data_IF_543925259902
#
_entry.id   IF_543925259902
#
_cell.length_a   1.000
_cell.length_b   1.000
_cell.length_c   1.000
_cell.angle_alpha   90.00
_cell.angle_beta   90.00
_cell.angle_gamma   90.00
#
_symmetry.space_group_name_H-M   'P 1'
#
loop_
_entity.id
_entity.type
_entity.pdbx_description
1 polymer ?
#
# COMPACT_ATOMS: atom_id res chain seq x y z
N UNK A 1 -9.04 -10.86 -41.95
CA UNK A 1 -8.78 -10.30 -40.55
C UNK A 1 -8.25 -9.21 -40.09
N UNK A 2 -8.91 -8.16 -39.25
CA UNK A 2 -8.32 -6.69 -39.28
C UNK A 2 -7.97 -7.05 -37.40
N UNK A 3 -6.93 -6.71 -37.21
CA UNK A 3 -6.57 -6.08 -35.94
C UNK A 3 -5.42 -5.73 -35.18
N UNK A 4 -5.38 -5.26 -34.14
CA UNK A 4 -4.52 -4.55 -33.17
C UNK A 4 -3.42 -6.39 -32.59
N UNK A 5 -2.35 -5.70 -33.13
CA UNK A 5 -1.14 -6.88 -32.85
C UNK A 5 -0.52 -6.35 -31.65
N UNK A 6 -0.30 -5.35 -31.42
CA UNK A 6 0.60 -4.62 -30.06
C UNK A 6 0.75 -3.20 -30.13
N UNK A 7 0.88 -2.68 -29.05
CA UNK A 7 0.84 -1.25 -28.71
C UNK A 7 2.11 -1.03 -28.27
N UNK A 8 3.55 -1.17 -28.20
CA UNK A 8 4.18 -0.79 -27.45
C UNK A 8 4.83 0.54 -26.98
N UNK A 9 4.46 0.87 -25.61
CA UNK A 9 4.36 2.17 -24.88
C UNK A 9 5.83 2.13 -24.97
N UNK A 10 6.66 2.03 -24.38
CA UNK A 10 8.04 1.67 -24.66
C UNK A 10 8.59 2.74 -25.65
N UNK A 11 8.33 2.29 -26.82
CA UNK A 11 8.92 3.17 -27.93
C UNK A 11 7.77 3.84 -28.83
N UNK A 12 6.44 3.75 -27.93
CA UNK A 12 5.77 5.04 -28.80
C UNK A 12 5.22 4.15 -30.27
N UNK A 13 5.28 2.86 -30.38
CA UNK A 13 4.53 2.82 -31.36
C UNK A 13 3.57 0.96 -31.30
N UNK A 14 1.90 1.87 -32.59
CA UNK A 14 1.40 1.28 -32.59
C UNK A 14 1.33 0.20 -33.68
N UNK A 15 1.26 -1.44 -33.58
CA UNK A 15 1.42 -2.22 -35.07
C UNK A 15 -0.01 -2.62 -35.09
N UNK A 16 -0.72 -2.49 -36.35
CA UNK A 16 -2.27 -2.89 -36.67
C UNK A 16 -2.35 -3.89 -38.20
N UNK A 17 -2.59 -5.02 -38.00
CA UNK A 17 -2.87 -5.57 -39.71
C UNK A 17 -4.19 -4.98 -39.97
N UNK A 18 -4.15 -4.05 -41.06
CA UNK A 18 -5.58 -3.27 -41.46
C UNK A 18 -5.46 -3.44 -42.81
N UNK A 19 -6.58 -3.70 -44.09
CA UNK A 19 -6.67 -4.01 -45.01
C UNK A 19 -7.34 -2.27 -45.93
N UNK A 20 -6.55 -1.43 -45.87
CA UNK A 20 -6.67 -0.57 -46.48
C UNK A 20 -7.30 -0.63 -47.99
N UNK A 21 -8.71 0.04 -47.76
CA UNK A 21 -9.22 -0.57 -49.23
C UNK A 21 -9.68 0.90 -49.73
N UNK A 22 -8.83 1.03 -51.12
CA UNK A 22 -8.79 2.15 -52.17
C UNK A 22 -9.08 1.78 -53.51
N UNK A 23 -10.28 2.55 -53.66
CA UNK A 23 -11.40 2.74 -55.08
C UNK A 23 -11.26 3.89 -55.82
N UNK A 24 -11.17 3.95 -57.19
CA UNK A 24 -10.78 4.99 -57.88
C UNK A 24 -11.04 4.59 -59.52
N UNK A 25 -11.45 5.46 -60.33
CA UNK A 25 -12.11 5.50 -61.36
C UNK A 25 -10.42 5.72 -62.97
N UNK A 26 -10.27 4.91 -63.26
CA UNK A 26 -9.36 5.13 -64.38
C UNK A 26 -10.39 5.05 -65.77
N UNK A 27 -9.83 6.36 -66.64
CA UNK A 27 -10.76 6.02 -67.60
C UNK A 27 -10.32 5.23 -68.71
N UNK A 28 -8.44 4.79 -68.82
CA UNK A 28 -8.23 4.17 -70.02
C UNK A 28 -8.57 2.89 -70.09
N UNK A 29 -9.33 2.36 -68.73
CA UNK A 29 -9.34 0.80 -68.37
C UNK A 29 -11.02 0.07 -68.55
N UNK A 30 -11.54 1.23 -69.68
CA UNK A 30 -12.84 0.58 -69.95
C UNK A 30 -12.76 0.12 -71.10
N UNK A 31 -14.02 -0.75 -70.91
CA UNK A 31 -14.42 -1.47 -72.47
C UNK A 31 -15.84 -2.08 -72.20
N UNK A 32 -16.06 -2.18 -73.26
CA UNK A 32 -17.57 -3.06 -73.75
C UNK A 32 -17.90 -4.40 -73.30
N UNK A 33 -18.33 -4.49 -72.57
CA UNK A 33 -18.33 -6.58 -72.16
C UNK A 33 -19.06 -7.15 -73.30
N UNK A 34 -19.70 -6.52 -74.30
CA UNK A 34 -20.12 -7.21 -75.61
C UNK A 34 -18.76 -7.69 -76.47
N UNK A 35 -18.07 -6.83 -77.00
CA UNK A 35 -17.02 -7.18 -77.80
C UNK A 35 -16.10 -7.93 -76.92
N UNK A 36 -15.80 -8.56 -75.64
CA UNK A 36 -15.19 -9.25 -74.61
C UNK A 36 -15.76 -10.51 -74.17
N UNK A 37 -16.72 -10.95 -74.86
CA UNK A 37 -17.52 -12.51 -73.98
C UNK A 37 -18.48 -11.98 -72.57
N UNK A 38 -18.77 -10.48 -72.73
CA UNK A 38 -19.29 -10.47 -71.57
C UNK A 38 -19.03 -10.42 -70.07
N UNK A 39 -17.40 -10.19 -70.59
CA UNK A 39 -16.32 -9.70 -69.15
C UNK A 39 -16.48 -8.49 -68.67
N UNK A 40 -17.09 -8.67 -67.32
CA UNK A 40 -17.41 -7.44 -67.00
C UNK A 40 -16.22 -6.81 -65.79
N UNK A 41 -15.55 -7.66 -65.19
CA UNK A 41 -14.30 -7.48 -64.36
C UNK A 41 -13.14 -8.49 -64.67
N UNK A 42 -11.86 -8.17 -64.29
CA UNK A 42 -10.77 -8.49 -64.75
C UNK A 42 -9.74 -8.58 -63.38
N UNK A 43 -8.68 -9.13 -62.92
CA UNK A 43 -7.89 -9.18 -62.18
C UNK A 43 -6.33 -8.91 -63.02
N UNK A 44 -5.70 -7.50 -62.80
CA UNK A 44 -4.86 -6.94 -63.00
C UNK A 44 -3.28 -7.03 -62.08
N UNK A 45 -1.91 -7.37 -62.41
CA UNK A 45 -1.15 -6.97 -61.12
C UNK A 45 -0.99 -5.54 -61.57
N UNK A 46 -0.75 -5.28 -60.02
CA UNK A 46 -0.45 -4.04 -59.63
C UNK A 46 0.91 -3.69 -60.19
N UNK A 47 1.02 -4.08 -60.97
CA UNK A 47 2.92 -3.32 -61.79
C UNK A 47 2.26 -2.92 -63.21
N UNK A 48 1.29 -3.33 -63.29
CA UNK A 48 0.61 -3.12 -64.84
C UNK A 48 -0.27 -1.62 -64.91
N UNK A 49 -0.84 -1.34 -63.52
CA UNK A 49 -1.80 -0.53 -63.85
C UNK A 49 -1.00 0.81 -62.97
N UNK A 50 -2.00 2.08 -63.15
CA UNK A 50 -1.10 2.96 -62.12
C UNK A 50 -2.33 2.72 -60.72
N UNK A 51 -1.00 2.83 -59.63
CA UNK A 51 -1.30 2.91 -58.38
C UNK A 51 -1.80 4.40 -57.89
N UNK A 52 -2.68 4.83 -57.21
CA UNK A 52 -2.43 5.74 -55.92
C UNK A 52 -1.39 5.24 -54.78
N UNK A 53 -0.30 5.98 -54.65
CA UNK A 53 0.38 6.34 -53.62
C UNK A 53 0.36 6.92 -52.17
N UNK A 54 -0.55 6.01 -51.76
CA UNK A 54 -1.44 6.00 -50.39
C UNK A 54 -0.18 5.79 -49.33
N UNK A 55 0.28 6.42 -48.56
CA UNK A 55 1.05 6.07 -47.52
C UNK A 55 0.78 6.65 -46.29
N UNK A 56 1.52 5.45 -45.38
CA UNK A 56 1.47 6.25 -43.47
C UNK A 56 2.36 7.15 -43.22
N UNK A 57 1.88 8.52 -42.78
CA UNK A 57 2.48 9.69 -42.69
C UNK A 57 3.24 9.53 -41.82
N UNK A 58 2.63 9.43 -40.20
CA UNK A 58 3.41 8.74 -39.15
C UNK A 58 3.71 7.45 -38.68
N UNK A 59 4.34 7.13 -39.87
CA UNK A 59 4.88 5.75 -39.75
C UNK A 59 6.62 5.39 -39.11
N UNK A 60 6.11 4.95 -37.93
CA UNK A 60 7.88 4.59 -37.16
C UNK A 60 8.58 3.49 -37.85
N UNK A 61 8.42 2.82 -38.66
CA UNK A 61 9.06 1.76 -39.08
C UNK A 61 10.14 2.07 -40.06
N UNK A 62 10.13 3.39 -40.95
CA UNK A 62 10.46 3.20 -42.07
C UNK A 62 10.40 3.11 -43.19
N UNK A 63 9.72 1.71 -43.15
CA UNK A 63 8.95 1.02 -44.58
C UNK A 63 7.58 1.39 -44.89
N UNK A 64 7.67 2.19 -46.00
CA UNK A 64 6.40 2.85 -46.28
C UNK A 64 5.15 2.24 -47.41
N UNK A 65 5.89 0.72 -47.91
CA UNK A 65 5.41 0.45 -48.91
C UNK A 65 4.51 -0.67 -47.98
N UNK A 66 3.19 -1.25 -48.75
CA UNK A 66 2.55 -2.26 -48.12
C UNK A 66 3.22 -3.64 -48.44
N UNK A 67 2.89 -4.20 -47.34
CA UNK A 67 3.33 -6.00 -47.06
C UNK A 67 3.04 -6.99 -47.94
N UNK A 68 2.33 -6.80 -48.77
CA UNK A 68 1.84 -7.53 -49.80
C UNK A 68 1.00 -6.67 -51.21
N UNK A 69 1.62 -6.57 -52.00
CA UNK A 69 1.05 -6.22 -53.56
C UNK A 69 -0.34 -6.84 -53.79
N UNK A 70 -1.30 -7.42 -53.38
CA UNK A 70 -2.55 -7.84 -54.47
C UNK A 70 -2.79 -7.56 -55.44
N UNK A 71 -3.38 -8.56 -56.64
CA UNK A 71 -3.86 -7.98 -58.09
C UNK A 71 -5.32 -7.01 -57.48
N UNK A 72 -5.34 -5.73 -58.45
CA UNK A 72 -6.36 -4.56 -58.39
C UNK A 72 -7.35 -5.48 -59.34
N UNK A 73 -8.92 -5.41 -58.64
CA UNK A 73 -9.77 -5.79 -59.34
C UNK A 73 -10.26 -4.61 -60.24
N UNK A 74 -10.63 -4.80 -62.06
CA UNK A 74 -11.12 -2.98 -62.40
C UNK A 74 -12.23 -4.22 -63.60
N UNK A 75 -13.60 -2.77 -62.99
CA UNK A 75 -14.71 -3.27 -63.88
C UNK A 75 -14.68 -2.40 -64.95
N UNK A 76 -15.65 -3.24 -66.02
CA UNK A 76 -16.03 -2.46 -67.46
C UNK A 76 -16.08 -1.27 -67.29
N UNK A 77 -16.65 -0.77 -66.44
CA UNK A 77 -16.52 0.67 -66.21
C UNK A 77 -15.60 1.80 -65.91
N UNK A 78 -14.26 1.12 -65.92
CA UNK A 78 -13.14 1.57 -64.78
C UNK A 78 -12.97 1.68 -64.15
N UNK A 79 -13.81 1.32 -63.03
CA UNK A 79 -13.40 1.27 -61.84
C UNK A 79 -13.03 0.62 -61.59
N UNK A 80 -11.95 0.92 -60.36
CA UNK A 80 -10.43 0.03 -59.73
C UNK A 80 -10.60 -0.13 -58.27
N UNK A 81 -10.72 -1.58 -58.09
CA UNK A 81 -10.64 -1.77 -56.62
C UNK A 81 -9.53 -2.06 -56.24
N UNK A 82 -8.56 -1.74 -55.12
CA UNK A 82 -7.36 -2.85 -54.28
C UNK A 82 -7.43 -2.34 -52.84
N UNK A 83 -6.79 -3.88 -52.71
CA UNK A 83 -7.41 -4.05 -51.11
C UNK A 83 -5.87 -4.76 -50.29
N UNK A 84 -4.88 -4.64 -50.43
CA UNK A 84 -3.99 -4.69 -50.22
C UNK A 84 -3.97 -5.08 -48.87
N UNK A 85 -3.12 -6.45 -47.81
CA UNK A 85 -2.91 -6.86 -46.74
C UNK A 85 -1.37 -5.92 -46.19
N UNK A 86 -1.58 -5.26 -45.35
CA UNK A 86 -0.51 -4.65 -44.77
C UNK A 86 -0.49 -4.19 -43.23
N UNK A 87 1.03 -4.87 -42.90
CA UNK A 87 0.69 -4.27 -41.85
C UNK A 87 1.59 -3.17 -41.27
N UNK A 88 0.87 -2.40 -40.57
CA UNK A 88 1.44 -0.40 -40.28
C UNK A 88 1.95 -0.90 -39.10
N UNK A 89 3.20 -0.19 -38.66
CA UNK A 89 3.87 0.74 -37.41
C UNK A 89 3.66 2.08 -37.43
N UNK A 90 2.42 2.71 -36.82
CA UNK A 90 1.97 4.08 -36.54
C UNK A 90 3.26 4.61 -35.19
N UNK A 91 3.36 5.49 -35.70
CA UNK A 91 3.83 6.46 -34.27
C UNK A 91 2.70 7.26 -33.46
N UNK A 92 2.90 6.90 -31.86
CA UNK A 92 1.50 7.13 -31.45
C UNK A 92 2.13 7.72 -29.95
N UNK A 93 1.61 9.17 -29.44
CA UNK A 93 1.98 9.30 -27.96
C UNK A 93 1.50 9.04 -27.15
N UNK A 94 1.69 8.23 -26.26
CA UNK A 94 1.06 7.47 -25.07
C UNK A 94 1.33 8.06 -23.49
N UNK A 95 -0.36 8.29 -23.62
CA UNK A 95 -0.52 9.21 -21.84
C UNK A 95 -0.31 8.11 -20.76
N UNK A 96 0.29 8.23 -19.57
CA UNK A 96 0.82 7.16 -18.64
C UNK A 96 -0.21 7.66 -17.65
N UNK A 97 -0.54 8.79 -17.48
CA UNK A 97 -1.18 9.15 -16.40
C UNK A 97 -1.72 8.42 -15.23
N UNK A 98 -2.98 8.09 -16.22
CA UNK A 98 -3.92 6.76 -15.36
C UNK A 98 -3.76 5.54 -15.41
N UNK A 99 -2.16 5.15 -15.65
CA UNK A 99 -1.62 3.66 -15.84
C UNK A 99 -2.02 2.64 -14.51
N UNK A 100 -2.65 1.62 -14.59
CA UNK A 100 -3.03 0.89 -15.81
C UNK A 100 -4.89 1.39 -16.23
N UNK A 101 -5.15 2.03 -15.83
CA UNK A 101 -6.30 2.16 -16.14
C UNK A 101 -7.36 3.33 -17.20
N UNK A 102 -5.61 3.58 -18.06
CA UNK A 102 -5.59 4.30 -19.45
C UNK A 102 -6.47 3.97 -20.57
N UNK A 103 -6.82 5.23 -21.28
CA UNK A 103 -7.42 5.24 -22.02
C UNK A 103 -6.32 6.17 -23.59
N UNK A 104 -6.27 5.13 -24.60
CA UNK A 104 -5.20 5.71 -25.73
C UNK A 104 -5.74 6.25 -27.14
N UNK A 105 -5.51 7.29 -27.69
CA UNK A 105 -5.66 7.96 -28.71
C UNK A 105 -4.78 7.55 -29.61
N UNK A 106 -4.49 7.00 -30.79
CA UNK A 106 -3.53 6.42 -31.70
C UNK A 106 -4.19 6.88 -33.08
N UNK A 107 -3.74 7.58 -33.85
CA UNK A 107 -3.78 8.27 -34.85
C UNK A 107 -3.13 7.46 -36.14
N UNK A 108 -4.09 6.75 -37.22
CA UNK A 108 -3.35 6.11 -38.45
C UNK A 108 -3.67 7.42 -39.45
N UNK A 109 -2.64 8.29 -40.16
CA UNK A 109 -2.53 9.18 -40.91
C UNK A 109 -2.46 8.99 -42.00
N UNK A 110 -3.32 8.55 -43.51
CA UNK A 110 -2.99 8.01 -44.91
C UNK A 110 -2.88 9.52 -45.87
N UNK A 111 -2.41 9.50 -46.55
CA UNK A 111 -2.14 10.20 -47.96
C UNK A 111 -1.50 10.02 -48.89
N UNK A 112 -1.63 11.01 -49.91
CA UNK A 112 -0.71 10.56 -51.35
C UNK A 112 0.51 10.93 -50.66
N UNK A 113 1.34 10.69 -50.56
CA UNK A 113 3.02 11.32 -50.56
C UNK A 113 3.72 12.16 -51.60
N UNK A 114 3.20 12.29 -53.10
CA UNK A 114 3.81 12.15 -54.20
C UNK A 114 2.69 13.83 -55.13
N UNK A 115 1.46 13.41 -54.69
CA UNK A 115 0.86 14.35 -55.43
C UNK A 115 -0.55 15.43 -54.00
N UNK A 116 -0.51 16.30 -55.01
CA UNK A 116 -1.15 17.88 -53.75
C UNK A 116 -2.74 17.41 -53.77
N UNK A 117 -3.13 18.31 -53.21
CA UNK A 117 -4.87 18.22 -52.48
C UNK A 117 -5.44 18.32 -54.07
N UNK A 118 -4.99 19.25 -55.05
CA UNK A 118 -5.97 19.56 -56.39
C UNK A 118 -5.76 18.12 -57.31
N UNK A 119 -4.59 17.21 -56.83
CA UNK A 119 -4.28 16.43 -57.81
C UNK A 119 -5.23 14.81 -57.52
N UNK A 120 -5.01 14.62 -56.28
CA UNK A 120 -5.56 13.50 -55.36
C UNK A 120 -6.48 13.84 -54.35
N UNK A 121 -7.81 14.05 -54.27
CA UNK A 121 -8.89 14.15 -53.34
C UNK A 121 -9.42 12.51 -52.61
N UNK A 122 -9.08 12.73 -51.44
CA UNK A 122 -9.24 11.48 -50.38
C UNK A 122 -11.38 11.76 -50.20
N UNK A 123 -11.90 10.41 -49.97
CA UNK A 123 -13.35 10.74 -49.64
C UNK A 123 -13.68 9.55 -49.15
N UNK A 124 -14.48 9.44 -48.27
CA UNK A 124 -15.20 8.29 -47.69
C UNK A 124 -15.11 7.12 -48.78
N UNK A 125 -15.26 5.88 -48.16
CA UNK A 125 -15.92 5.16 -49.13
C UNK A 125 -17.40 4.64 -48.92
N UNK A 126 -18.26 5.21 -49.97
CA UNK A 126 -19.75 4.54 -49.64
C UNK A 126 -20.12 5.48 -48.20
N UNK A 127 -19.72 6.66 -48.28
CA UNK A 127 -20.02 7.75 -47.24
C UNK A 127 -19.80 7.60 -45.50
N UNK A 128 -19.11 6.05 -45.50
CA UNK A 128 -18.55 5.67 -44.22
C UNK A 128 -17.26 6.29 -43.39
N UNK A 129 -17.46 7.09 -42.20
CA UNK A 129 -16.57 7.81 -41.67
C UNK A 129 -15.76 6.80 -40.67
N UNK A 130 -16.97 5.58 -40.44
CA UNK A 130 -16.02 4.74 -39.49
C UNK A 130 -15.13 3.77 -40.03
N UNK A 131 -14.39 2.67 -39.32
CA UNK A 131 -14.20 2.02 -40.29
C UNK A 131 -14.42 0.74 -39.97
N UNK A 132 -14.41 -0.10 -40.97
CA UNK A 132 -14.95 -1.35 -40.99
C UNK A 132 -14.59 -2.44 -40.26
N UNK A 133 -15.70 -3.01 -38.93
CA UNK A 133 -15.09 -3.87 -38.37
C UNK A 133 -15.44 -5.47 -38.15
N UNK A 134 -16.20 -6.00 -39.53
CA UNK A 134 -16.71 -7.28 -39.92
C UNK A 134 -15.76 -8.57 -39.67
N UNK A 135 -14.94 -8.18 -39.82
CA UNK A 135 -13.62 -8.90 -39.64
C UNK A 135 -12.26 -9.10 -38.35
N UNK A 136 -12.89 -7.95 -37.30
CA UNK A 136 -11.90 -7.65 -36.36
C UNK A 136 -12.17 -8.67 -35.43
N UNK A 137 -10.37 -9.28 -35.34
CA UNK A 137 -10.47 -9.81 -34.43
C UNK A 137 -10.28 -9.05 -32.74
N UNK A 138 -10.78 -9.13 -31.44
CA UNK A 138 -10.59 -8.88 -30.25
C UNK A 138 -9.38 -9.20 -29.75
N UNK A 139 -8.33 -8.04 -29.24
CA UNK A 139 -7.34 -8.21 -28.69
C UNK A 139 -7.55 -8.47 -27.25
N UNK A 140 -5.71 -9.74 -26.57
CA UNK A 140 -6.61 -10.28 -25.38
C UNK A 140 -5.85 -9.01 -24.55
N UNK A 141 -5.22 -7.35 -25.12
CA UNK A 141 -4.69 -6.79 -23.73
C UNK A 141 -4.96 -5.63 -24.06
N UNK A 142 -5.71 -5.32 -25.34
CA UNK A 142 -7.03 -4.03 -25.14
C UNK A 142 -8.13 -4.08 -26.04
N UNK A 143 -9.04 -3.58 -25.18
CA UNK A 143 -10.17 -3.39 -25.80
C UNK A 143 -10.56 -1.90 -26.88
N UNK A 144 -11.18 -2.43 -27.74
CA UNK A 144 -11.34 -1.13 -28.69
C UNK A 144 -12.40 -0.70 -28.97
N UNK A 145 -12.31 1.07 -28.48
CA UNK A 145 -13.86 1.89 -27.93
C UNK A 145 -14.17 2.80 -29.09
N UNK A 146 -13.49 2.91 -29.88
CA UNK A 146 -14.24 3.75 -31.30
C UNK A 146 -12.76 4.00 -32.45
N UNK A 147 -13.21 3.83 -33.52
CA UNK A 147 -12.41 4.10 -34.83
C UNK A 147 -12.99 5.45 -35.82
N UNK A 148 -13.25 6.40 -35.34
CA UNK A 148 -13.80 7.60 -36.31
C UNK A 148 -12.88 7.83 -37.49
N UNK A 149 -13.20 7.92 -38.80
CA UNK A 149 -12.43 8.21 -39.92
C UNK A 149 -12.31 10.17 -40.04
N UNK A 150 -11.05 10.94 -40.06
CA UNK A 150 -11.83 12.29 -40.43
C UNK A 150 -10.76 12.95 -41.36
N UNK A 151 -11.00 13.34 -42.23
CA UNK A 151 -10.36 14.07 -43.91
C UNK A 151 -9.86 15.09 -43.54
N UNK A 152 -8.38 15.52 -43.38
CA UNK A 152 -7.69 16.37 -43.12
C UNK A 152 -7.35 17.01 -43.94
N UNK A 153 -6.60 18.18 -44.17
CA UNK A 153 -5.49 19.21 -45.16
C UNK A 153 -6.44 18.84 -46.20
N UNK A 154 -7.83 19.63 -45.98
CA UNK A 154 -8.60 20.20 -47.25
C UNK A 154 -8.71 19.00 -48.13
N UNK A 155 -9.07 17.06 -47.22
CA UNK A 155 -9.23 16.12 -48.48
C UNK A 155 -8.10 15.88 -48.48
N UNK A 156 -6.61 15.91 -48.65
CA UNK A 156 -5.53 15.46 -49.33
C UNK A 156 -4.99 14.44 -48.22
N UNK A 157 -5.51 14.61 -46.65
CA UNK A 157 -5.34 13.09 -46.12
C UNK A 157 -6.59 13.04 -45.35
N UNK A 158 -6.56 11.37 -44.75
CA UNK A 158 -7.70 10.58 -44.25
C UNK A 158 -7.19 10.41 -42.53
N UNK A 159 -7.27 11.14 -41.51
CA UNK A 159 -6.83 10.59 -39.86
C UNK A 159 -7.82 9.84 -39.69
N UNK A 160 -7.21 8.29 -39.08
CA UNK A 160 -8.12 7.44 -38.41
C UNK A 160 -7.89 7.52 -36.63
N UNK A 161 -8.64 7.75 -35.95
CA UNK A 161 -8.41 8.27 -34.41
C UNK A 161 -8.89 6.48 -33.87
N UNK A 162 -7.95 5.95 -33.61
CA UNK A 162 -8.07 4.53 -32.81
C UNK A 162 -8.04 4.32 -31.69
N UNK A 163 -9.56 4.61 -30.69
CA UNK A 163 -9.33 4.98 -29.21
C UNK A 163 -9.42 3.91 -28.58
N UNK A 164 -8.22 3.14 -27.67
CA UNK A 164 -8.24 2.00 -26.69
C UNK A 164 -8.19 1.97 -25.21
N UNK A 165 -8.69 0.91 -25.05
CA UNK A 165 -8.96 1.23 -23.35
C UNK A 165 -7.76 0.00 -23.00
N UNK A 166 -7.09 -0.29 -21.59
CA UNK A 166 -6.65 -1.36 -21.24
C UNK A 166 -6.98 -2.36 -20.81
N UNK A 167 -7.16 -3.48 -20.72
CA UNK A 167 -7.78 -4.56 -19.96
C UNK A 167 -6.54 -4.50 -18.74
N UNK A 168 -7.26 -4.46 -18.02
CA UNK A 168 -6.43 -3.70 -16.26
C UNK A 168 -6.11 -5.22 -15.16
N UNK A 169 -6.52 -6.39 -15.78
CA UNK A 169 -6.88 -7.08 -14.67
C UNK A 169 -5.01 -7.94 -14.41
N UNK A 170 -4.29 -8.21 -15.28
CA UNK A 170 -3.33 -8.32 -15.89
C UNK A 170 -1.94 -7.81 -14.49
N UNK A 171 -2.29 -6.65 -14.84
CA UNK A 171 -1.35 -5.53 -13.61
C UNK A 171 -2.27 -4.66 -12.49
N UNK A 172 -3.45 -5.82 -12.63
CA UNK A 172 -3.55 -5.18 -11.56
C UNK A 172 -3.42 -6.52 -9.83
N UNK A 173 -3.35 -7.80 -10.79
CA UNK A 173 -2.78 -8.64 -9.64
C UNK A 173 -1.58 -8.78 -9.68
N UNK A 174 -0.57 -7.99 -10.95
CA UNK A 174 1.47 -8.75 -10.67
C UNK A 174 1.38 -7.09 -9.87
N UNK A 175 1.01 -5.82 -9.85
CA UNK A 175 1.45 -4.56 -9.59
C UNK A 175 1.07 -4.10 -8.54
N UNK A 176 -0.60 -3.93 -8.23
CA UNK A 176 -1.07 -3.32 -7.71
C UNK A 176 -1.68 -3.87 -6.44
N UNK A 177 -2.03 -4.81 -6.52
CA UNK A 177 -1.92 -6.17 -5.13
C UNK A 177 -0.80 -6.31 -4.41
N UNK A 178 0.55 -6.39 -4.69
CA UNK A 178 1.61 -6.83 -4.54
C UNK A 178 2.13 -5.05 -3.67
N UNK A 179 1.75 -3.82 -4.22
CA UNK A 179 2.05 -2.71 -3.50
C UNK A 179 1.26 -2.47 -2.53
N UNK A 180 0.10 -2.62 -2.57
CA UNK A 180 -0.85 -2.62 -1.71
C UNK A 180 -0.12 -3.03 -0.38
N UNK A 181 -0.08 -4.54 -0.30
CA UNK A 181 0.62 -5.41 0.92
C UNK A 181 1.67 -5.27 1.29
N UNK A 182 2.71 -4.63 0.17
CA UNK A 182 3.99 -3.89 0.69
C UNK A 182 3.42 -2.72 1.52
N UNK A 183 2.89 -2.18 1.38
CA UNK A 183 2.35 -0.90 2.17
C UNK A 183 1.36 -0.80 3.44
N UNK A 184 0.48 -1.93 3.20
CA UNK A 184 0.03 -2.61 5.22
C UNK A 184 1.33 -3.34 5.37
N UNK A 185 2.24 -4.17 4.90
CA UNK A 185 3.38 -4.24 5.78
C UNK A 185 4.49 -3.70 6.15
N UNK A 186 4.49 -2.79 6.05
CA UNK A 186 5.48 -1.59 6.22
C UNK A 186 4.67 -1.31 7.50
N UNK A 187 3.17 -0.55 7.79
CA UNK A 187 2.80 -0.21 8.82
C UNK A 187 2.55 -1.57 9.74
N UNK A 188 2.46 -2.60 9.70
CA UNK A 188 2.96 -3.43 10.57
C UNK A 188 4.23 -3.84 11.35
N UNK A 189 5.06 -3.35 10.58
CA UNK A 189 6.45 -2.89 11.59
C UNK A 189 6.45 -2.07 12.65
N UNK A 190 6.08 -1.37 12.96
CA UNK A 190 5.06 -0.60 14.43
C UNK A 190 4.02 -1.17 15.20
N UNK A 191 3.67 -2.43 14.88
CA UNK A 191 2.49 -3.67 15.62
C UNK A 191 3.57 -4.44 16.26
N UNK A 192 4.90 -4.75 15.71
CA UNK A 192 6.05 -5.43 16.20
C UNK A 192 6.80 -5.08 17.51
N UNK A 193 6.89 -5.37 18.82
CA UNK A 193 7.40 -5.72 19.77
C UNK A 193 8.70 -4.95 19.62
N UNK A 194 9.57 -3.88 19.97
CA UNK A 194 10.91 -3.99 20.02
C UNK A 194 11.83 -4.69 20.87
N UNK A 195 10.86 -5.78 21.49
CA UNK A 195 11.95 -6.85 22.20
C UNK A 195 12.14 -7.95 21.33
N UNK A 196 11.16 -7.53 19.63
CA UNK A 196 12.07 -8.45 18.74
C UNK A 196 12.89 -8.07 18.47
N UNK A 197 14.45 -8.59 18.03
CA UNK A 197 15.45 -7.60 17.37
C UNK A 197 14.93 -8.42 16.02
N UNK A 198 14.06 -8.76 15.48
CA UNK A 198 13.33 -8.59 14.02
C UNK A 198 12.76 -7.37 13.18
N UNK A 199 12.46 -6.36 14.64
CA UNK A 199 11.60 -5.22 14.05
C UNK A 199 12.93 -4.55 12.53
N UNK A 200 14.03 -4.11 12.54
CA UNK A 200 14.93 -3.60 12.38
C UNK A 200 14.94 -4.56 10.47
N UNK A 201 15.08 -5.49 10.46
CA UNK A 201 15.63 -6.41 9.72
C UNK A 201 14.41 -6.59 8.85
N UNK A 202 13.13 -6.10 9.29
CA UNK A 202 11.47 -6.53 8.89
C UNK A 202 11.56 -5.36 7.59
N UNK A 203 12.07 -4.13 8.13
CA UNK A 203 11.61 -2.51 7.92
C UNK A 203 12.30 -2.56 6.54
N UNK A 204 13.82 -3.43 6.23
CA UNK A 204 14.85 -3.06 5.76
C UNK A 204 14.58 -4.22 4.63
N UNK A 205 14.16 -5.46 4.64
CA UNK A 205 13.67 -6.51 4.02
C UNK A 205 12.50 -5.70 3.27
N UNK A 206 11.96 -4.84 3.27
CA UNK A 206 10.21 -4.19 2.85
C UNK A 206 10.93 -3.22 2.04
N UNK A 207 12.11 -2.35 2.44
CA UNK A 207 12.73 -1.90 1.81
C UNK A 207 13.65 -1.67 0.20
N UNK A 208 14.32 -2.99 0.69
CA UNK A 208 15.15 -3.73 -0.27
C UNK A 208 13.68 -4.08 -1.47
N UNK A 209 12.80 -4.29 -0.78
CA UNK A 209 11.53 -4.90 -1.92
C UNK A 209 11.12 -4.24 -2.59
N UNK A 210 10.99 -2.78 -1.88
CA UNK A 210 10.20 -1.76 -2.39
C UNK A 210 10.92 -1.06 -3.76
N UNK A 211 12.34 -1.06 -3.66
CA UNK A 211 13.40 -0.78 -4.54
C UNK A 211 13.24 -1.65 -5.49
N UNK A 212 13.65 -2.97 -5.16
CA UNK A 212 13.36 -4.13 -6.80
C UNK A 212 12.20 -4.08 -7.09
N UNK A 213 11.08 -3.50 -6.41
CA UNK A 213 9.63 -3.55 -7.36
C UNK A 213 10.11 -1.87 -8.27
N UNK A 214 10.10 -1.05 -7.58
CA UNK A 214 10.24 0.52 -8.55
C UNK A 214 11.34 -0.14 -9.55
N UNK A 215 12.15 -0.65 -9.73
CA UNK A 215 13.22 -0.96 -10.74
C UNK A 215 12.54 -1.90 -11.79
N UNK A 216 11.73 -3.30 -11.42
CA UNK A 216 10.69 -3.45 -12.18
C UNK A 216 9.55 -2.85 -13.12
N UNK A 217 8.94 -1.78 -12.49
CA UNK A 217 8.16 -0.72 -12.84
C UNK A 217 8.57 0.01 -14.01
N UNK A 218 9.80 0.55 -13.65
CA UNK A 218 10.87 1.49 -14.34
C UNK A 218 11.00 1.02 -16.05
N UNK A 219 10.91 -0.46 -15.74
CA UNK A 219 10.86 -1.18 -16.96
C UNK A 219 9.98 -1.33 -18.22
N UNK A 220 8.95 -1.49 -17.06
CA UNK A 220 7.46 -1.54 -18.20
C UNK A 220 7.46 -0.13 -18.96
N UNK A 221 7.14 0.80 -17.75
CA UNK A 221 6.77 2.10 -18.32
C UNK A 221 7.35 3.20 -19.19
N UNK A 222 7.46 3.65 -20.36
CA UNK A 222 8.37 5.10 -21.20
C UNK A 222 8.77 5.61 -20.15
N UNK A 223 10.03 5.90 -20.61
CA UNK A 223 11.05 7.12 -19.22
C UNK A 223 10.09 8.36 -20.22
N UNK A 224 9.10 8.50 -20.01
CA UNK A 224 8.52 9.98 -20.43
C UNK A 224 8.82 11.29 -19.05
N UNK A 225 8.66 12.18 -19.47
CA UNK A 225 8.73 12.87 -18.69
C UNK A 225 7.92 13.87 -18.39
N UNK A 226 6.98 14.17 -19.08
CA UNK A 226 6.00 14.79 -19.74
C UNK A 226 4.59 15.03 -18.46
N UNK A 227 4.48 13.96 -18.10
CA UNK A 227 3.13 12.98 -16.92
C UNK A 227 4.23 12.00 -16.06
N UNK A 228 3.80 12.47 -14.87
CA UNK A 228 4.60 11.27 -13.59
C UNK A 228 2.51 10.05 -13.53
N UNK A 229 3.42 8.58 -14.26
CA UNK A 229 1.93 8.09 -13.85
C UNK A 229 1.38 8.05 -12.59
N UNK A 230 0.27 7.83 -12.25
CA UNK A 230 -0.65 7.40 -10.87
C UNK A 230 0.40 6.53 -9.95
N UNK A 231 0.49 5.71 -10.78
CA UNK A 231 1.19 4.14 -9.85
C UNK A 231 2.51 5.04 -9.62
N UNK A 232 3.32 5.57 -10.49
CA UNK A 232 4.68 5.92 -9.71
C UNK A 232 4.67 6.98 -8.88
N UNK A 233 3.26 7.85 -8.64
CA UNK A 233 2.89 8.96 -7.22
C UNK A 233 2.41 7.77 -6.36
N UNK A 234 2.43 6.76 -6.25
CA UNK A 234 1.85 5.83 -5.39
C UNK A 234 3.12 5.03 -4.83
N UNK A 235 3.82 4.58 -5.76
CA UNK A 235 5.23 3.61 -5.23
C UNK A 235 6.27 4.73 -4.82
N UNK A 236 6.09 6.18 -4.60
CA UNK A 236 6.93 7.37 -4.34
C UNK A 236 6.72 7.45 -3.06
N UNK A 237 5.54 7.89 -3.05
CA UNK A 237 4.12 7.97 -1.69
C UNK A 237 4.78 6.43 -0.75
N UNK A 238 4.25 5.08 -1.07
CA UNK A 238 5.09 4.14 -0.45
C UNK A 238 7.07 4.16 -0.01
N UNK A 239 7.55 4.83 -1.00
CA UNK A 239 9.10 4.62 -0.80
C UNK A 239 9.09 5.70 0.41
N UNK A 240 8.62 6.62 0.41
CA UNK A 240 9.15 8.08 1.09
C UNK A 240 8.19 7.43 2.59
N UNK A 241 7.46 7.15 2.54
CA UNK A 241 7.04 6.64 3.92
C UNK A 241 7.24 5.57 4.52
N UNK A 242 7.68 4.12 3.80
CA UNK A 242 8.81 3.51 4.31
C UNK A 242 10.45 4.03 5.00
N UNK A 243 11.07 4.84 4.50
CA UNK A 243 12.17 5.48 4.41
C UNK A 243 11.87 6.43 6.11
N UNK A 244 11.13 7.73 5.96
CA UNK A 244 10.05 7.74 7.39
C UNK A 244 10.10 6.69 8.27
N UNK A 245 9.55 5.53 7.99
CA UNK A 245 9.10 4.34 9.07
C UNK A 245 10.55 3.97 9.60
N UNK A 246 11.60 3.63 8.41
CA UNK A 246 12.69 3.24 9.14
C UNK A 246 13.88 4.20 10.27
N UNK A 247 13.30 5.27 9.89
CA UNK A 247 14.46 6.38 10.53
C UNK A 247 13.42 6.42 12.02
N UNK A 248 12.22 6.50 12.06
CA UNK A 248 11.56 6.55 13.53
C UNK A 248 11.61 5.17 14.26
N UNK A 249 11.76 4.08 13.58
CA UNK A 249 12.10 2.72 14.16
C UNK A 249 12.96 2.67 15.15
N UNK A 250 14.17 3.15 14.43
CA UNK A 250 15.17 3.33 15.24
C UNK A 250 15.38 4.44 16.06
N UNK A 251 14.38 5.36 16.11
CA UNK A 251 14.41 6.50 17.14
C UNK A 251 13.55 5.53 18.42
N UNK A 252 12.43 4.99 18.01
CA UNK A 252 12.00 3.98 19.34
C UNK A 252 12.62 2.94 19.70
N UNK A 253 13.28 2.08 18.73
CA UNK A 253 14.15 1.49 19.61
C UNK A 253 15.39 1.91 20.63
N UNK A 254 15.79 3.00 19.85
CA UNK A 254 16.57 4.31 20.85
C UNK A 254 15.70 4.46 22.01
N UNK A 255 14.68 4.54 22.15
CA UNK A 255 13.92 5.12 23.46
C UNK A 255 13.72 3.88 24.17
N UNK A 256 13.31 2.38 23.46
CA UNK A 256 13.18 1.29 24.24
C UNK A 256 14.75 0.67 25.20
N UNK A 257 15.30 0.85 24.44
CA UNK A 257 16.86 0.64 25.06
C UNK A 257 17.60 1.73 25.87
N UNK A 258 17.03 2.73 26.68
CA UNK A 258 17.30 3.83 27.73
C UNK A 258 16.99 3.12 28.91
N UNK A 259 17.89 3.42 29.50
CA UNK A 259 18.09 2.98 31.20
C UNK A 259 18.43 4.35 31.90
N UNK A 260 17.86 4.38 33.43
CA UNK A 260 17.83 4.80 34.24
C UNK A 260 19.38 5.21 34.62
N UNK A 261 20.69 4.91 34.56
CA UNK A 261 21.58 5.42 33.99
C UNK A 261 22.59 5.93 33.29
N UNK A 262 21.99 6.37 31.92
CA UNK A 262 21.94 6.77 30.78
C UNK A 262 21.05 8.22 30.47
N UNK A 263 19.70 8.04 30.88
CA UNK A 263 18.82 9.21 30.86
C UNK A 263 17.71 8.91 31.77
N UNK A 264 17.92 10.43 32.53
CA UNK A 264 16.65 10.80 32.93
C UNK A 264 15.14 11.11 32.49
N UNK A 265 14.05 10.75 33.06
CA UNK A 265 12.98 11.13 31.95
C UNK A 265 12.48 12.01 32.37
N UNK A 266 12.24 13.27 31.67
CA UNK A 266 11.87 14.85 32.24
C UNK A 266 9.88 14.56 32.60
N UNK A 267 9.85 15.29 32.84
CA UNK A 267 8.57 15.34 33.49
C UNK A 267 7.42 15.39 32.59
N UNK A 268 7.62 16.39 31.80
CA UNK A 268 6.71 16.35 30.63
C UNK A 268 6.61 15.20 29.69
N UNK A 269 7.61 14.25 29.17
CA UNK A 269 7.34 13.12 28.61
C UNK A 269 6.40 12.13 29.44
N UNK A 270 6.89 12.23 30.98
CA UNK A 270 5.65 11.32 32.33
C UNK A 270 4.52 11.75 31.88
N UNK A 271 4.14 12.97 31.81
CA UNK A 271 2.99 13.61 31.21
C UNK A 271 2.14 13.47 30.32
N UNK A 272 2.52 13.79 29.17
CA UNK A 272 1.93 13.39 27.67
C UNK A 272 1.98 11.64 27.06
N UNK A 273 3.16 10.81 27.87
CA UNK A 273 3.29 9.58 27.39
C UNK A 273 2.32 8.84 28.47
N UNK A 274 2.83 8.78 29.48
CA UNK A 274 1.98 8.12 30.43
C UNK A 274 0.84 8.17 31.09
N UNK A 275 0.55 9.58 30.97
CA UNK A 275 -0.90 10.11 31.81
C UNK A 275 -1.72 10.27 29.89
N UNK A 276 -1.42 10.93 28.97
CA UNK A 276 -2.34 12.06 28.58
C UNK A 276 -2.78 10.57 27.06
N UNK A 277 -1.86 10.28 26.23
CA UNK A 277 -1.73 9.32 25.14
C UNK A 277 -2.32 8.11 25.46
N UNK A 278 -2.04 7.54 26.57
CA UNK A 278 -2.76 6.05 26.77
C UNK A 278 -3.97 6.19 26.95
N UNK A 279 -4.50 6.85 27.48
CA UNK A 279 -6.27 7.59 27.50
C UNK A 279 -6.51 7.82 26.06
N UNK A 280 -5.89 8.62 25.11
CA UNK A 280 -6.69 8.77 24.19
C UNK A 280 -6.28 7.46 22.84
N UNK A 281 -5.25 6.66 22.86
CA UNK A 281 -5.27 5.09 22.57
C UNK A 281 -6.22 3.83 22.91
N UNK A 282 -6.95 4.18 24.11
CA UNK A 282 -7.34 3.25 24.58
C UNK A 282 -6.51 2.28 25.42
N UNK A 283 -5.24 2.77 25.76
CA UNK A 283 -4.26 1.29 25.71
C UNK A 283 -4.34 1.23 27.68
N UNK A 284 -4.35 0.10 28.23
CA UNK A 284 -4.79 0.12 29.84
C UNK A 284 -3.11 -0.06 30.06
N UNK A 285 -2.81 0.40 30.94
CA UNK A 285 -1.31 0.65 31.71
C UNK A 285 -1.53 -0.66 32.58
N UNK A 286 -0.28 -1.61 31.82
CA UNK A 286 -0.25 -2.63 33.35
C UNK A 286 0.04 -1.93 34.82
N UNK A 287 -0.99 -2.73 36.01
CA UNK A 287 -0.90 -1.73 36.83
C UNK A 287 0.09 -2.37 37.92
N UNK A 288 1.31 -1.21 38.33
CA UNK A 288 2.89 -1.69 38.72
C UNK A 288 2.57 -2.21 40.01
N UNK A 289 3.42 -3.70 40.45
CA UNK A 289 3.77 -4.26 41.59
C UNK A 289 3.11 -3.36 42.79
N UNK A 290 3.52 -1.78 43.28
CA UNK A 290 3.83 -1.56 44.20
C UNK A 290 2.02 -0.93 44.34
N UNK A 291 1.31 -0.70 43.02
CA UNK A 291 0.48 -0.16 43.20
C UNK A 291 -0.86 -1.82 43.84
N UNK A 292 -0.57 -2.98 43.06
CA UNK A 292 -1.08 -3.71 43.22
C UNK A 292 -1.12 -4.16 44.70
N UNK A 293 0.07 -4.00 45.41
CA UNK A 293 0.24 -4.21 46.94
C UNK A 293 -0.16 -2.80 47.40
N UNK A 294 -0.33 -1.91 47.16
CA UNK A 294 -1.30 -0.46 47.92
C UNK A 294 -2.75 -1.21 47.83
N UNK A 295 -3.12 -1.52 46.61
CA UNK A 295 -4.48 -1.82 46.91
C UNK A 295 -4.70 -2.80 47.21
N UNK A 296 -4.22 -4.28 47.41
CA UNK A 296 -4.00 -5.53 48.68
C UNK A 296 -4.14 -4.81 50.13
N UNK A 297 -2.94 -3.66 50.22
CA UNK A 297 -3.15 -2.94 51.55
C UNK A 297 -4.11 -2.46 51.83
N UNK A 298 -5.30 -1.71 51.00
CA UNK A 298 -6.35 -1.15 50.97
C UNK A 298 -7.66 -2.47 50.61
N UNK A 299 -7.29 -3.45 51.03
CA UNK A 299 -8.64 -4.61 50.90
C UNK A 299 -8.63 -5.11 52.04
N UNK A 300 -7.91 -4.81 52.76
CA UNK A 300 -7.78 -5.65 54.35
C UNK A 300 -9.09 -5.27 55.04
N UNK A 301 -9.95 -5.59 55.69
CA UNK A 301 -11.26 -5.82 56.62
C UNK A 301 -10.62 -5.29 57.82
N UNK A 302 -11.93 -4.35 58.28
CA UNK A 302 -11.20 -3.82 59.49
C UNK A 302 -11.42 -4.80 60.54
N UNK A 303 -10.26 -5.21 60.85
CA UNK A 303 -9.83 -6.50 62.11
C UNK A 303 -8.27 -7.19 62.09
N UNK A 304 -7.93 -7.07 60.54
CA UNK A 304 -6.45 -8.02 60.83
C UNK A 304 -5.39 -7.37 60.83
N UNK A 305 -4.75 -7.49 61.89
CA UNK A 305 -3.31 -7.09 62.21
C UNK A 305 -2.39 -5.84 61.17
N UNK A 306 -2.34 -4.75 61.44
CA UNK A 306 -1.57 -3.51 60.73
C UNK A 306 0.03 -4.42 60.76
N UNK A 307 -0.07 -4.78 59.39
CA UNK A 307 1.57 -5.05 59.25
C UNK A 307 2.42 -4.08 59.37
N UNK A 308 2.80 -3.31 60.67
CA UNK A 308 4.05 -2.34 60.70
C UNK A 308 4.98 -2.82 59.21
N UNK A 309 5.51 -1.47 58.85
CA UNK A 309 6.99 -1.59 58.04
C UNK A 309 7.62 -1.83 58.78
N UNK A 310 8.03 -2.45 58.69
CA UNK A 310 9.43 -2.60 59.82
C UNK A 310 10.76 -2.04 59.10
N UNK A 311 11.27 -1.45 59.41
CA UNK A 311 13.20 -0.93 58.86
C UNK A 311 13.81 -1.88 59.56
N UNK A 312 14.47 -2.42 58.59
CA UNK A 312 15.62 -3.85 59.27
C UNK A 312 16.32 -2.79 60.65
N UNK A 313 16.66 -3.39 61.57
CA UNK A 313 17.46 -2.28 62.91
C UNK A 313 16.16 -2.05 63.87
N UNK A 314 14.85 -1.81 63.43
CA UNK A 314 13.56 -0.98 64.45
C UNK A 314 13.31 -2.36 65.37
N UNK A 315 13.93 -2.52 66.29
CA UNK A 315 13.65 -3.16 67.52
C UNK A 315 12.28 -2.80 68.35
N UNK A 316 11.17 -3.67 68.35
CA UNK A 316 9.98 -3.23 69.13
C UNK A 316 10.32 -3.97 70.11
N UNK A 317 10.10 -3.89 71.62
CA UNK A 317 10.11 -4.68 72.94
C UNK A 317 8.63 -5.35 72.77
N UNK A 318 8.97 -6.75 72.25
CA UNK A 318 7.75 -7.52 72.64
C UNK A 318 7.49 -7.63 74.04
N UNK A 319 6.16 -7.07 74.40
CA UNK A 319 5.84 -7.59 75.96
C UNK A 319 5.65 -8.86 75.81
N UNK A 320 6.12 -9.63 76.66
CA UNK A 320 6.33 -11.43 76.84
C UNK A 320 5.46 -12.24 77.25
N UNK A 321 3.81 -11.60 76.51
CA UNK A 321 2.99 -12.44 76.93
C UNK A 321 2.45 -13.44 75.76
N UNK A 322 2.75 -13.08 74.99
CA UNK A 322 2.32 -14.50 73.99
C UNK A 322 3.05 -14.20 72.27
N UNK A 323 4.31 -14.90 72.72
CA UNK A 323 5.41 -15.62 71.62
C UNK A 323 5.73 -17.11 71.86
N UNK A 324 4.94 -18.33 72.55
CA UNK A 324 5.53 -19.67 72.57
C UNK A 324 5.91 -20.00 71.52
N UNK A 325 6.94 -20.77 71.18
CA UNK A 325 7.64 -21.84 70.16
C UNK A 325 6.63 -22.88 70.03
N UNK A 326 6.48 -23.55 69.19
CA UNK A 326 5.53 -24.78 68.88
C UNK A 326 5.43 -25.57 69.32
N UNK A 327 6.96 -26.41 70.15
CA UNK A 327 7.34 -27.63 71.03
C UNK A 327 8.03 -27.33 71.87
N UNK A 328 7.78 -26.44 72.74
CA UNK A 328 8.35 -26.32 74.45
C UNK A 328 7.08 -26.72 75.06
N UNK A 329 7.43 -28.04 75.52
CA UNK A 329 6.84 -29.10 76.50
C UNK A 329 7.22 -29.11 78.38
N UNK A 330 6.66 -27.65 78.81
CA UNK A 330 6.43 -27.19 79.91
C UNK A 330 5.94 -26.34 80.21
N UNK A 331 4.71 -27.14 80.81
CA UNK A 331 3.56 -26.89 82.18
C UNK A 331 3.28 -28.30 82.71
N UNK A 332 3.50 -28.70 83.32
CA UNK A 332 3.03 -29.29 84.45
C UNK A 332 3.16 -29.47 85.80
N UNK A 333 2.70 -28.11 86.24
CA UNK A 333 2.58 -28.00 87.78
C UNK A 333 1.45 -27.22 88.45
N UNK A 334 0.15 -27.67 89.16
CA UNK A 334 -0.29 -27.38 89.76
C UNK A 334 -0.74 -26.15 90.29
N UNK A 335 -2.66 -26.95 90.03
CA UNK A 335 -3.91 -26.50 90.68
C UNK A 335 -4.43 -25.75 91.82
N UNK A 336 -5.37 -25.23 91.64
CA UNK A 336 -6.51 -25.19 92.66
C UNK A 336 -7.79 -24.25 91.56
N UNK A 337 -8.82 -25.31 92.13
CA UNK A 337 -9.99 -25.31 91.92
C UNK A 337 -10.81 -23.95 92.03
N UNK A 338 -11.99 -23.60 91.49
CA UNK A 338 -13.59 -23.33 91.66
C UNK A 338 -14.05 -22.42 91.00
N UNK A 339 -15.26 -22.56 90.04
CA UNK A 339 -16.40 -21.52 89.61
C UNK A 339 -16.34 -21.23 88.60
N UNK A 340 -16.35 -21.11 87.41
CA UNK A 340 -17.58 -20.84 86.49
C UNK A 340 -18.38 -19.15 86.88
N UNK A 341 -18.57 -18.65 86.14
CA UNK A 341 -19.11 -18.97 84.51
C UNK A 341 -19.20 -17.19 83.99
N UNK A 342 -19.17 -17.47 82.72
CA UNK A 342 -19.28 -16.67 81.53
C UNK A 342 -19.32 -15.44 81.68
N UNK A 343 -18.48 -14.86 80.69
CA UNK A 343 -18.19 -13.78 79.38
C UNK A 343 -19.61 -12.63 79.58
N UNK A 344 -19.21 -11.14 79.57
CA UNK A 344 -19.52 -10.83 78.13
C UNK A 344 -18.31 -9.58 78.31
N UNK A 345 -18.35 -9.20 76.80
CA UNK A 345 -17.21 -7.81 76.21
C UNK A 345 -18.50 -6.91 76.26
N UNK A 346 -17.78 -5.80 77.01
CA UNK A 346 -17.68 -4.24 76.17
C UNK A 346 -16.98 -3.20 76.72
N UNK A 347 -16.04 -2.52 76.39
CA UNK A 347 -15.66 -0.84 76.09
C UNK A 347 -15.78 -0.14 77.34
N UNK A 348 -14.82 0.33 78.07
CA UNK A 348 -14.15 1.61 77.27
C UNK A 348 -13.32 2.22 78.38
N UNK A 349 -11.80 2.47 77.86
CA UNK A 349 -11.21 3.44 78.99
C UNK A 349 -9.63 3.93 77.95
N UNK A 350 -9.96 5.02 76.94
CA UNK A 350 -8.98 5.63 76.70
C UNK A 350 -7.87 6.06 78.41
N UNK A 351 -6.54 5.65 77.94
CA UNK A 351 -5.24 5.92 78.88
C UNK A 351 -4.43 6.66 77.42
N UNK A 352 -4.19 7.57 77.14
CA UNK A 352 -2.77 8.24 76.96
C UNK A 352 -1.47 7.20 77.39
N UNK A 353 -0.30 6.81 76.48
CA UNK A 353 0.60 6.24 77.09
C UNK A 353 1.76 6.78 76.18
N UNK A 354 2.33 7.65 77.00
CA UNK A 354 3.86 8.59 76.55
C UNK A 354 4.70 7.28 75.81
N UNK A 355 4.95 7.75 74.71
CA UNK A 355 6.18 6.87 73.89
C UNK A 355 7.53 7.39 74.15
N UNK A 356 8.00 7.00 74.93
CA UNK A 356 9.57 7.23 75.27
C UNK A 356 10.10 6.37 74.40
N UNK A 357 10.73 7.38 72.76
CA UNK A 357 12.00 6.58 72.07
C UNK A 357 13.11 6.16 72.86
N UNK A 358 12.96 4.86 72.94
CA UNK A 358 14.11 4.14 72.93
C UNK A 358 14.98 4.59 71.90
N UNK A 359 16.17 4.91 71.93
CA UNK A 359 17.37 5.22 71.66
C UNK A 359 17.95 3.77 70.60
N UNK A 360 18.27 3.90 69.09
CA UNK A 360 18.77 2.98 68.72
C UNK A 360 20.06 2.46 69.08
N UNK A 361 20.92 3.60 69.49
CA UNK A 361 22.05 3.32 70.46
C UNK A 361 22.06 2.29 71.48
N UNK A 362 21.00 1.98 72.40
CA UNK A 362 20.81 1.46 73.67
C UNK A 362 20.67 -0.22 73.42
N UNK A 363 19.91 -0.61 71.84
CA UNK A 363 20.13 -1.63 71.31
C UNK A 363 21.37 -2.15 70.68
N UNK A 364 21.73 -1.77 70.19
CA UNK A 364 22.95 -2.27 69.72
C UNK A 364 24.26 -2.71 70.78
N UNK A 365 24.29 -2.41 71.34
CA UNK A 365 25.06 -2.75 72.91
C UNK A 365 24.79 -4.13 73.60
N UNK A 366 23.45 -4.76 72.92
CA UNK A 366 22.96 -6.27 73.14
C UNK A 366 23.64 -7.05 72.23
N UNK A 367 23.91 -6.84 71.33
CA UNK A 367 23.90 -7.42 70.44
C UNK A 367 25.34 -8.19 69.55
N UNK A 368 25.26 -9.50 69.94
CA UNK A 368 26.75 -10.28 69.42
C UNK A 368 27.67 -9.48 67.83
N UNK A 369 28.86 -9.27 67.92
CA UNK A 369 29.28 -8.92 66.84
C UNK A 369 29.03 -9.34 65.37
N UNK A 370 28.61 -10.39 65.36
CA UNK A 370 27.94 -11.46 63.99
C UNK A 370 26.58 -10.92 64.05
N UNK A 371 25.89 -10.42 65.00
CA UNK A 371 24.61 -10.24 64.50
C UNK A 371 24.28 -8.87 63.62
N UNK A 372 25.32 -8.02 64.49
CA UNK A 372 25.59 -6.68 64.15
C UNK A 372 25.66 -6.62 62.08
N UNK A 373 27.11 -7.69 62.29
CA UNK A 373 27.57 -7.26 60.68
C UNK A 373 26.15 -8.15 59.71
N UNK A 374 25.06 -9.19 60.44
CA UNK A 374 23.95 -9.95 59.76
C UNK A 374 23.11 -9.11 59.26
N UNK A 375 22.67 -7.98 60.35
CA UNK A 375 21.95 -6.83 60.17
C UNK A 375 22.25 -5.78 59.14
N UNK A 376 23.78 -5.28 59.33
CA UNK A 376 24.43 -4.47 58.44
C UNK A 376 24.25 -5.44 56.47
N UNK A 377 24.67 -6.42 56.30
CA UNK A 377 24.35 -7.33 55.46
C UNK A 377 23.18 -6.95 55.00
N UNK A 378 22.05 -7.52 55.84
CA UNK A 378 20.15 -7.20 55.74
C UNK A 378 20.06 -5.92 55.00
N UNK A 379 20.36 -5.26 55.56
CA UNK A 379 20.23 -3.27 55.21
C UNK A 379 20.73 -3.13 53.73
N UNK A 380 21.91 -3.57 53.59
CA UNK A 380 22.87 -3.90 52.29
C UNK A 380 22.15 -4.08 51.30
N UNK A 381 21.18 -5.58 51.65
CA UNK A 381 20.79 -6.48 50.62
C UNK A 381 19.37 -5.91 50.03
N UNK A 382 18.52 -5.28 51.45
CA UNK A 382 17.61 -4.26 51.11
C UNK A 382 17.50 -3.28 50.67
N UNK A 383 18.28 -2.13 50.51
CA UNK A 383 18.46 -1.13 49.92
C UNK A 383 18.74 -1.37 48.32
N UNK A 384 20.22 -2.47 48.16
CA UNK A 384 20.00 -2.83 46.78
C UNK A 384 18.57 -3.56 45.95
N UNK A 385 18.20 -4.28 46.69
CA UNK A 385 16.99 -4.63 46.35
C UNK A 385 16.14 -3.56 45.95
N UNK A 386 16.30 -1.99 46.78
CA UNK A 386 14.47 -1.42 46.12
C UNK A 386 15.42 -0.50 44.98
N UNK A 387 17.02 -0.35 45.15
CA UNK A 387 17.47 0.84 43.48
C UNK A 387 17.07 -0.24 43.02
N UNK A 388 17.58 -1.81 42.45
CA UNK A 388 17.55 -3.04 41.66
C UNK A 388 15.92 -2.78 41.20
N UNK A 389 14.95 -2.82 42.25
CA UNK A 389 13.18 -2.73 41.82
C UNK A 389 13.01 -1.00 40.81
N UNK A 390 13.75 0.38 42.10
CA UNK A 390 13.59 1.50 41.49
C UNK A 390 14.00 1.54 39.74
N UNK A 391 15.46 0.76 39.49
CA UNK A 391 15.48 0.85 38.12
C UNK A 391 14.61 0.08 37.18
N UNK A 392 14.67 -0.96 37.19
CA UNK A 392 13.03 -2.05 36.67
C UNK A 392 11.81 -1.28 36.11
N UNK A 393 11.60 -0.34 37.69
CA UNK A 393 10.71 0.28 36.89
C UNK A 393 10.57 1.67 36.23
N UNK A 394 11.79 2.25 36.08
CA UNK A 394 12.04 3.57 35.11
C UNK A 394 12.47 2.65 33.88
N UNK A 395 13.07 1.48 33.50
CA UNK A 395 12.98 0.83 32.88
C UNK A 395 11.77 0.18 31.78
N UNK A 396 10.90 -0.07 32.92
CA UNK A 396 9.78 -0.78 31.93
C UNK A 396 8.89 0.77 31.93
N UNK A 397 8.89 1.94 32.31
CA UNK A 397 8.65 3.15 31.74
C UNK A 397 8.91 3.34 30.47
N UNK A 398 9.94 3.85 30.48
CA UNK A 398 10.92 3.80 28.96
C UNK A 398 10.18 2.91 28.00
N UNK A 399 9.94 1.93 28.82
CA UNK A 399 9.57 0.95 27.63
C UNK A 399 8.06 0.97 26.97
N UNK A 400 7.73 1.53 28.41
CA UNK A 400 6.10 1.91 27.86
C UNK A 400 5.59 2.74 27.01
N UNK A 401 6.49 3.68 27.24
CA UNK A 401 6.68 4.84 26.57
C UNK A 401 6.97 4.67 25.07
N UNK A 402 7.44 3.78 24.66
CA UNK A 402 8.45 3.33 23.46
C UNK A 402 7.03 2.66 22.46
N UNK A 403 6.62 1.79 23.41
CA UNK A 403 5.46 1.56 22.68
C UNK A 403 3.95 2.02 22.70
N UNK A 404 3.82 3.35 23.50
CA UNK A 404 2.74 4.29 23.23
C UNK A 404 3.00 4.96 22.32
N UNK A 405 4.41 5.20 21.51
CA UNK A 405 4.66 5.66 20.57
C UNK A 405 4.44 4.83 19.43
N UNK A 406 4.86 3.81 19.16
CA UNK A 406 4.63 2.56 18.17
C UNK A 406 3.38 2.70 18.27
N UNK A 407 2.18 2.93 18.92
CA UNK A 407 0.75 2.80 18.66
C UNK A 407 0.16 3.97 17.97
N UNK A 408 0.71 4.90 18.43
CA UNK A 408 -0.06 6.43 17.61
C UNK A 408 0.82 6.58 16.66
N UNK A 409 1.84 5.94 16.16
CA UNK A 409 2.62 6.04 14.71
C UNK A 409 1.53 4.94 14.18
N UNK A 410 1.33 4.06 14.73
CA UNK A 410 0.54 2.82 13.80
C UNK A 410 -0.65 3.38 13.35
N UNK A 411 -1.63 4.37 14.51
CA UNK A 411 -2.59 4.42 13.47
C UNK A 411 -2.44 5.81 12.66
N UNK A 412 -1.34 6.53 12.75
CA UNK A 412 -1.21 8.02 12.10
C UNK A 412 -0.81 7.23 10.45
N UNK A 413 0.27 6.58 10.19
CA UNK A 413 0.73 5.59 9.35
C UNK A 413 -0.41 5.30 8.53
N UNK A 414 -1.49 4.17 9.41
CA UNK A 414 -2.75 3.66 8.45
C UNK A 414 -3.41 4.83 8.08
N UNK A 415 -3.65 5.35 8.96
CA UNK A 415 -4.19 6.59 8.43
C UNK A 415 -3.83 7.25 6.80
N UNK A 416 -2.93 7.41 7.19
CA UNK A 416 -1.77 7.94 5.87
C UNK A 416 -2.12 7.38 4.74
N UNK A 417 -1.47 5.92 5.04
CA UNK A 417 -1.38 4.84 4.14
C UNK A 417 -2.95 4.91 3.73
N UNK A 418 -3.95 4.22 4.39
CA UNK A 418 -5.19 3.96 3.67
C UNK A 418 -5.91 5.13 2.80
N UNK A 419 -5.37 6.41 3.63
CA UNK A 419 -5.98 7.65 3.04
C UNK A 419 -5.45 8.02 1.57
N UNK A 420 -4.03 7.69 1.49
CA UNK A 420 -3.04 7.59 0.23
C UNK A 420 -3.61 6.69 -1.37
N UNK A 421 -3.42 5.22 -0.13
CA UNK A 421 -4.05 4.13 -1.19
C UNK A 421 -5.76 4.15 -1.68
N UNK A 422 -6.66 4.77 -0.74
CA UNK A 422 -8.31 5.03 -1.11
C UNK A 422 -8.09 6.54 -2.38
N UNK A 423 -7.43 7.61 -2.08
CA UNK A 423 -7.36 8.74 -3.01
C UNK A 423 -6.83 8.55 -4.30
N UNK A 424 -5.85 7.60 -4.09
CA UNK A 424 -5.63 7.51 -5.81
C UNK A 424 -6.17 6.05 -6.37
N UNK A 425 -6.58 5.33 -5.96
CA UNK A 425 -7.57 4.03 -6.31
C UNK A 425 -8.92 5.16 -7.05
N UNK A 426 -9.73 6.07 -6.04
CA UNK A 426 -10.80 6.91 -6.41
C UNK A 426 -10.44 7.66 -7.45
N UNK A 427 -8.67 8.70 -7.74
CA UNK A 427 -8.92 9.31 -8.23
C UNK A 427 -8.48 9.02 -10.42
N UNK A 428 -8.19 7.47 -10.29
CA UNK A 428 -8.57 6.94 -11.68
C UNK A 428 -9.78 6.40 -11.93
N UNK A 429 -9.88 7.07 -13.34
CA UNK A 429 -11.51 7.58 -13.55
C UNK A 429 -12.14 6.56 -14.05
N UNK A 430 -11.85 5.30 -14.38
CA UNK A 430 -12.48 4.20 -15.02
C UNK A 430 -11.76 2.78 -14.21
N UNK A 431 -11.36 2.96 -12.83
CA UNK A 431 -11.05 1.96 -12.04
C UNK A 431 -12.29 0.80 -11.36
N UNK A 432 -13.72 1.22 -11.99
CA UNK A 432 -14.79 0.33 -11.58
C UNK A 432 -15.26 0.37 -12.97
N UNK A 433 -15.07 0.91 -14.31
CA UNK A 433 -15.36 0.50 -15.25
C UNK A 433 -15.39 -0.91 -15.93
N UNK A 434 -16.47 -1.72 -16.02
CA UNK A 434 -16.36 -2.86 -16.86
C UNK A 434 -16.90 -2.54 -18.54
N UNK A 435 -15.87 -3.18 -19.51
CA UNK A 435 -15.88 -2.86 -20.96
C UNK A 435 -16.70 -4.11 -21.45
N UNK A 436 -17.86 -4.52 -21.73
CA UNK A 436 -18.55 -5.14 -22.89
C UNK A 436 -17.92 -5.38 -24.50
N UNK A 437 -16.81 -5.63 -24.63
CA UNK A 437 -16.23 -5.58 -25.88
C UNK A 437 -16.93 -5.91 -27.28
N UNK A 438 -17.44 -7.16 -26.79
CA UNK A 438 -18.48 -7.66 -28.21
C UNK A 438 -19.52 -6.68 -28.47
N UNK A 439 -20.20 -5.93 -27.31
CA UNK A 439 -21.30 -5.06 -27.39
C UNK A 439 -20.90 -4.03 -27.99
N UNK A 440 -19.73 -3.62 -28.06
CA UNK A 440 -19.26 -1.88 -28.76
C UNK A 440 -18.78 -2.29 -29.73
N UNK A 441 -18.34 -3.87 -30.16
CA UNK A 441 -18.13 -4.28 -31.80
C UNK A 441 -19.38 -4.15 -32.35
N UNK A 442 -20.24 -4.76 -31.97
CA UNK A 442 -21.45 -4.52 -32.42
C UNK A 442 -22.28 -3.24 -32.65
N UNK A 443 -22.36 -2.45 -31.64
CA UNK A 443 -22.79 -0.86 -31.80
C UNK A 443 -21.75 -0.37 -32.86
N UNK A 444 -20.92 -0.26 -32.85
CA UNK A 444 -19.76 -0.16 -33.90
C UNK A 444 -20.09 -0.30 -35.18
N UNK A 445 -20.71 -1.50 -35.87
CA UNK A 445 -21.00 -2.11 -36.96
C UNK A 445 -22.10 -1.70 -37.38
N UNK A 446 -23.04 -1.71 -36.28
CA UNK A 446 -24.20 -0.99 -36.70
C UNK A 446 -24.47 0.70 -36.96
N UNK A 447 -23.41 1.25 -36.02
CA UNK A 447 -23.33 2.79 -36.76
C UNK A 447 -22.48 2.72 -38.25
N UNK A 448 -22.21 2.36 -38.74
CA UNK A 448 -21.08 2.00 -39.70
C UNK A 448 -21.86 1.87 -40.92
N UNK A 449 -22.76 1.24 -40.77
CA UNK A 449 -24.48 0.81 -41.63
C UNK A 449 -25.14 1.93 -41.78
N UNK A 450 -26.05 2.21 -40.45
CA UNK A 450 -26.57 3.34 -40.42
C UNK A 450 -25.87 4.51 -41.42
N UNK A 451 -24.87 4.79 -41.49
CA UNK A 451 -23.91 5.49 -41.97
C UNK A 451 -23.61 5.44 -43.44
N UNK A 452 -24.32 4.95 -44.14
CA UNK A 452 -24.47 3.95 -45.74
C UNK A 452 -25.95 4.26 -46.02
N UNK A 453 -26.61 4.80 -45.17
CA UNK A 453 -27.97 4.50 -45.64
C UNK A 453 -28.58 6.16 -46.26
N UNK A 454 -27.15 7.13 -44.82
CA UNK A 454 -27.56 9.09 -45.03
C UNK A 454 -26.75 9.23 -46.07
#
# INVERSE_FOLDING_TARGET
>A
MVLLINVDEKNQIMQTNVWPTMKWVDYQMRWDPRDYGNIHTIRVPPDKVWLPDIVLFNNADGNYEVSFYSNVVVEYTGEMLWVPPAIYKSSCTIDVEFFPFDEQICAMIFGSWTFNENEVTIKYLMGKRQVELNDYSPSGIWDLMDVPGELIQKKSKIAYQIRIRRKTLFYTVILIIPTVLMAFLSMMVFYLPAEASEKITLAISILLALVVFLLLVSKILPPTSSTIPLMAKYLLMTFVMNIITILVTVIIINIYFRGPTTHTMPSWVKTIFLKHLPMLLMMKRPISSDELERRRSKRKPPGSPTTVKYRPGEFIEMNHARVHHPYCALQHRHNKNEGEDNALLNATTSSAIEQEEVSSAEISALLSEEAIKAIDAIDYITEHLKQDNYYKKVREEWKYVAMVIDRLLLYIFFAVTAGGTMGILFSAPNVFEYVNQTAIIEQLKLSAEAEMIS
#
